data_IF_680598378031
#
_entry.id   IF_680598378031
#
_cell.length_a   1.000
_cell.length_b   1.000
_cell.length_c   1.000
_cell.angle_alpha   90.00
_cell.angle_beta   90.00
_cell.angle_gamma   90.00
#
_symmetry.space_group_name_H-M   'P 1'
#
loop_
_entity.id
_entity.type
_entity.pdbx_description
1 polymer ?
#
# COMPACT_ATOMS: atom_id res chain seq x y z
N UNK A 1 12.87 -2.43 18.36
CA UNK A 1 11.70 -2.31 17.04
C UNK A 1 10.95 -3.91 16.45
N UNK A 2 9.52 -3.81 16.29
CA UNK A 2 8.90 -4.51 16.40
C UNK A 2 8.88 -5.12 15.19
N UNK A 3 9.45 -6.18 14.74
CA UNK A 3 9.41 -6.94 13.64
C UNK A 3 8.08 -6.68 12.90
N UNK A 4 7.74 -5.96 11.87
CA UNK A 4 6.35 -5.55 11.42
C UNK A 4 6.33 -6.48 9.76
N UNK A 5 5.67 -7.07 9.27
CA UNK A 5 5.93 -8.20 8.11
C UNK A 5 5.54 -7.23 6.94
N UNK A 6 5.93 -6.99 6.15
CA UNK A 6 6.23 -6.26 4.49
C UNK A 6 5.53 -6.90 3.71
N UNK A 7 4.71 -6.26 3.12
CA UNK A 7 3.90 -6.39 2.11
C UNK A 7 4.35 -5.78 0.69
N UNK A 8 4.97 -6.60 -0.64
CA UNK A 8 4.81 -5.61 -1.71
C UNK A 8 3.91 -6.40 -2.56
N UNK A 9 2.46 -5.07 -2.62
CA UNK A 9 1.71 -5.28 -4.01
C UNK A 9 1.93 -4.28 -5.20
N UNK A 10 2.03 -5.46 -6.29
CA UNK A 10 2.23 -4.09 -7.76
C UNK A 10 1.09 -4.20 -8.36
N UNK A 11 0.57 -3.29 -8.92
CA UNK A 11 -0.86 -2.62 -9.90
C UNK A 11 -1.22 -2.24 -8.06
N UNK A 12 -1.08 -1.69 -7.14
CA UNK A 12 -1.70 -1.09 -6.06
C UNK A 12 -2.58 0.24 -5.92
N UNK A 13 -2.10 0.68 -7.22
CA UNK A 13 -2.80 2.30 -6.86
C UNK A 13 -3.97 2.20 -7.04
N UNK A 14 -4.93 1.02 -7.49
CA UNK A 14 -6.11 0.86 -7.83
C UNK A 14 -6.78 -0.50 -7.90
N UNK A 15 -8.15 -0.54 -7.76
CA UNK A 15 -9.04 -2.08 -8.63
C UNK A 15 -8.47 -2.87 -7.23
N UNK A 16 -8.13 -4.14 -7.45
CA UNK A 16 -8.26 -5.41 -7.20
C UNK A 16 -6.73 -4.79 -6.19
N UNK A 17 -5.67 -4.40 -6.72
CA UNK A 17 -4.37 -4.24 -6.46
C UNK A 17 -4.78 -3.13 -4.92
N UNK A 18 -5.56 -2.13 -4.73
CA UNK A 18 -5.94 -1.50 -4.04
C UNK A 18 -6.57 -2.44 -2.85
N UNK A 19 -7.46 -2.93 -3.16
CA UNK A 19 -8.16 -4.11 -2.22
C UNK A 19 -7.34 -4.70 -1.52
N UNK A 20 -6.25 -5.04 -2.00
CA UNK A 20 -4.78 -6.69 -1.87
C UNK A 20 -4.45 -5.19 0.14
N UNK A 21 -3.61 -4.11 -0.63
CA UNK A 21 -3.33 -3.33 0.04
C UNK A 21 -3.95 -3.48 1.29
N UNK A 22 -4.99 -2.55 1.08
CA UNK A 22 -6.31 -2.29 2.54
C UNK A 22 -6.35 -3.36 3.52
N UNK A 23 -7.00 -5.06 2.78
CA UNK A 23 -6.82 -5.97 3.38
C UNK A 23 -5.28 -6.61 4.26
N UNK A 24 -4.13 -6.43 3.54
CA UNK A 24 -3.08 -6.32 4.27
C UNK A 24 -2.71 -5.60 5.69
N UNK A 25 -3.16 -3.72 5.15
CA UNK A 25 -2.66 -3.08 6.24
C UNK A 25 -3.48 -3.70 7.31
N UNK A 26 -5.10 -3.56 6.98
CA UNK A 26 -5.98 -4.28 8.46
C UNK A 26 -5.35 -5.19 9.54
N UNK A 27 -4.39 -6.18 8.63
CA UNK A 27 -4.06 -7.42 9.41
C UNK A 27 -3.02 -7.19 9.77
N UNK A 28 -2.22 -5.74 10.05
CA UNK A 28 -1.02 -4.68 10.32
C UNK A 28 0.13 -4.83 9.56
N UNK A 29 -0.04 -5.39 8.52
CA UNK A 29 1.64 -5.32 7.75
C UNK A 29 1.73 -3.98 7.10
N UNK A 30 3.02 -3.73 7.28
CA UNK A 30 3.51 -2.86 6.60
C UNK A 30 3.21 -2.71 4.80
N UNK A 31 3.05 -1.43 4.75
CA UNK A 31 2.83 -1.77 2.54
C UNK A 31 3.85 -1.43 1.59
N UNK A 32 4.37 -1.61 0.92
CA UNK A 32 4.90 -1.29 -0.25
C UNK A 32 4.15 -1.33 -1.54
N UNK A 33 3.55 -0.02 -1.82
CA UNK A 33 2.52 0.14 -2.70
C UNK A 33 3.44 0.43 -4.08
N UNK A 34 3.22 -0.65 -5.56
CA UNK A 34 3.97 -0.11 -6.56
C UNK A 34 3.00 -0.36 -7.61
N UNK A 35 3.48 0.43 -8.43
CA UNK A 35 2.14 1.37 -9.63
C UNK A 35 3.39 1.76 -10.90
N UNK A 36 2.62 2.13 -11.86
CA UNK A 36 3.64 2.18 -13.61
C UNK A 36 3.26 3.71 -13.43
N UNK A 37 1.75 4.08 -14.03
CA UNK A 37 1.51 5.31 -14.52
C UNK A 37 0.51 6.23 -13.57
N UNK A 38 0.68 5.70 -12.48
CA UNK A 38 -1.12 6.21 -11.49
C UNK A 38 -0.73 6.95 -10.29
N UNK A 39 0.14 7.99 -10.80
CA UNK A 39 1.08 8.44 -9.54
C UNK A 39 -0.27 9.33 -8.41
N UNK A 40 -1.25 9.39 -9.08
CA UNK A 40 -2.63 10.61 -8.39
C UNK A 40 -3.03 9.39 -7.26
N UNK A 41 -3.39 7.89 -8.04
CA UNK A 41 -4.27 6.80 -7.45
C UNK A 41 -3.32 6.65 -6.81
N UNK A 42 -1.81 6.07 -6.89
CA UNK A 42 -0.91 5.72 -5.72
C UNK A 42 -0.95 6.46 -4.39
N UNK A 43 -0.99 7.93 -4.85
CA UNK A 43 -0.59 8.43 -3.53
C UNK A 43 -2.15 9.05 -2.74
N UNK A 44 -3.30 8.80 -3.59
CA UNK A 44 -4.44 8.25 -2.68
C UNK A 44 -4.57 7.49 -2.13
N UNK A 45 -4.29 5.93 -2.35
CA UNK A 45 -4.60 4.52 -1.84
C UNK A 45 -3.44 4.89 -0.59
N UNK A 46 -2.11 5.17 -0.83
CA UNK A 46 -1.36 5.78 0.52
C UNK A 46 -1.57 6.25 1.14
N UNK A 47 -2.49 7.55 0.78
CA UNK A 47 -2.85 8.10 2.32
C UNK A 47 -3.88 7.49 2.85
N UNK A 48 -5.14 7.00 2.09
CA UNK A 48 -6.21 6.21 2.98
C UNK A 48 -5.81 4.95 3.51
N UNK A 49 -4.47 4.31 3.41
CA UNK A 49 -3.86 3.30 4.08
C UNK A 49 -3.36 3.67 5.04
N UNK A 50 -2.67 4.59 5.34
CA UNK A 50 -1.79 5.15 6.19
C UNK A 50 -2.80 5.67 7.38
N UNK A 51 -3.95 6.07 7.00
CA UNK A 51 -5.70 6.13 8.23
C UNK A 51 -5.37 4.93 8.99
N UNK A 52 -4.86 3.70 8.89
CA UNK A 52 -4.74 2.49 9.43
C UNK A 52 -3.85 2.24 10.42
N UNK A 53 -3.04 3.14 10.51
CA UNK A 53 -1.54 3.19 11.60
C UNK A 53 -0.36 2.40 10.92
N UNK A 54 -0.23 1.69 9.42
CA UNK A 54 0.77 1.25 8.95
C UNK A 54 1.84 1.97 8.67
N UNK A 55 3.33 1.56 8.41
CA UNK A 55 3.96 2.26 7.65
C UNK A 55 3.60 1.98 5.81
N UNK A 56 3.50 2.90 5.14
CA UNK A 56 2.94 2.92 3.92
C UNK A 56 4.23 3.60 2.87
N UNK A 57 5.06 2.67 2.35
CA UNK A 57 6.13 3.12 1.04
C UNK A 57 5.45 3.30 -0.29
N UNK A 58 5.62 3.86 -1.15
CA UNK A 58 5.25 4.38 -2.80
C UNK A 58 6.49 3.86 -3.79
N UNK A 59 6.72 3.45 -4.62
CA UNK A 59 7.33 2.77 -5.42
C UNK A 59 6.89 2.87 -6.76
N UNK A 60 7.45 3.41 -7.84
CA UNK A 60 7.25 3.75 -9.57
C UNK A 60 8.17 2.19 -10.00
N UNK A 61 7.56 1.81 -11.29
CA UNK A 61 8.23 1.20 -11.86
C UNK A 61 9.27 2.03 -13.20
#
# INVERSE_FOLDING_TARGET
MSEQPLALVTGAAHRLGKAFVFALARKGYAILLHYRHSDVQADRTATEIRTLGVPVFVSQA
#
